data_IF_166815093589
#
_entry.id   IF_166815093589
#
_cell.length_a   1.000
_cell.length_b   1.000
_cell.length_c   1.000
_cell.angle_alpha   90.00
_cell.angle_beta   90.00
_cell.angle_gamma   90.00
#
_symmetry.space_group_name_H-M   'P 1'
#
loop_
_entity.id
_entity.type
_entity.pdbx_description
1 polymer ?
#
# COMPACT_ATOMS: atom_id res chain seq x y z
N UNK A 1 17.70 -19.19 -9.97
CA UNK A 1 16.38 -20.18 -9.45
C UNK A 1 16.60 -20.58 -8.01
N UNK A 2 16.79 -21.10 -6.97
CA UNK A 2 16.97 -20.81 -5.66
C UNK A 2 17.46 -20.10 -5.37
N UNK A 3 18.65 -19.14 -5.92
CA UNK A 3 18.88 -17.97 -5.11
C UNK A 3 18.39 -16.98 -5.43
N UNK A 4 17.78 -16.55 -6.32
CA UNK A 4 16.75 -15.73 -6.44
C UNK A 4 15.62 -15.39 -6.07
N UNK A 5 14.84 -16.57 -5.88
CA UNK A 5 13.37 -16.86 -4.86
C UNK A 5 14.24 -16.70 -3.13
N UNK A 6 15.11 -17.29 -3.26
CA UNK A 6 15.96 -16.81 -1.50
C UNK A 6 16.21 -15.65 -1.22
N UNK A 7 16.52 -14.54 -2.43
CA UNK A 7 16.80 -13.40 -2.19
C UNK A 7 14.95 -12.31 -2.03
N UNK A 8 14.54 -13.11 -2.79
CA UNK A 8 12.94 -12.22 -3.10
C UNK A 8 12.25 -12.53 -1.56
N UNK A 9 12.70 -13.67 -1.13
CA UNK A 9 12.50 -14.32 0.33
C UNK A 9 12.76 -13.37 1.06
N UNK A 10 14.21 -13.19 1.41
CA UNK A 10 14.60 -12.33 2.16
C UNK A 10 14.08 -10.74 1.60
N UNK A 11 13.98 -9.93 1.06
CA UNK A 11 13.43 -9.12 0.21
C UNK A 11 11.97 -8.99 1.13
N UNK A 12 11.26 -9.96 1.08
CA UNK A 12 9.43 -9.83 2.16
C UNK A 12 9.84 -10.23 3.20
N UNK A 13 10.88 -11.11 3.85
CA UNK A 13 10.99 -10.71 5.51
C UNK A 13 11.56 -9.44 5.77
N UNK A 14 12.69 -8.74 5.27
CA UNK A 14 12.94 -7.86 5.85
C UNK A 14 12.04 -6.45 5.19
N UNK A 15 11.23 -6.59 4.56
CA UNK A 15 9.98 -5.66 4.60
C UNK A 15 9.31 -5.83 5.51
N UNK A 16 8.43 -6.80 5.72
CA UNK A 16 8.29 -7.23 7.56
C UNK A 16 8.89 -6.38 8.12
N UNK A 17 10.04 -6.98 8.37
CA UNK A 17 10.70 -6.13 9.66
C UNK A 17 10.89 -4.76 9.41
N UNK A 18 11.03 -4.12 8.08
CA UNK A 18 10.51 -2.66 7.82
C UNK A 18 9.54 -1.86 8.25
N UNK A 19 8.44 -2.53 7.70
CA UNK A 19 6.89 -2.53 8.45
C UNK A 19 6.68 -1.98 9.74
N UNK A 20 7.80 -3.43 10.04
CA UNK A 20 7.20 -3.36 12.10
C UNK A 20 7.61 -2.20 12.59
N UNK A 21 8.98 -1.94 11.82
CA UNK A 21 9.84 -0.84 12.63
C UNK A 21 8.78 0.85 12.44
N UNK A 22 8.54 0.93 11.04
CA UNK A 22 7.29 2.08 10.59
C UNK A 22 6.48 1.90 11.16
N UNK A 23 5.53 0.94 11.58
CA UNK A 23 4.75 0.99 12.59
C UNK A 23 5.05 1.47 13.70
N UNK A 24 6.43 1.14 14.48
CA UNK A 24 6.57 1.49 15.78
C UNK A 24 7.05 2.86 16.11
N UNK A 25 7.42 3.43 15.02
CA UNK A 25 7.58 5.04 15.03
C UNK A 25 6.49 6.27 14.63
N UNK A 26 5.55 5.51 13.91
CA UNK A 26 4.39 5.69 13.78
C UNK A 26 3.38 6.05 15.24
N UNK A 27 3.38 5.12 16.03
CA UNK A 27 2.71 4.95 17.34
C UNK A 27 3.18 5.58 18.59
N UNK A 28 5.50 6.18 18.63
CA UNK A 28 5.68 6.80 19.12
C UNK A 28 5.07 8.04 18.60
N UNK A 29 5.09 8.72 17.38
CA UNK A 29 4.68 10.21 17.31
C UNK A 29 3.35 10.03 17.14
N UNK A 30 2.45 9.32 17.22
CA UNK A 30 1.19 9.71 17.67
C UNK A 30 1.05 9.80 19.22
N UNK A 31 1.63 9.23 19.94
CA UNK A 31 1.76 9.73 21.39
C UNK A 31 2.14 10.52 21.84
N UNK A 32 3.24 11.52 21.30
CA UNK A 32 4.36 12.70 21.21
C UNK A 32 3.29 13.68 21.24
N UNK A 33 2.52 13.58 20.19
CA UNK A 33 1.28 14.68 19.62
C UNK A 33 0.16 14.91 20.85
N UNK A 34 -0.34 13.77 20.57
CA UNK A 34 -1.34 13.71 22.46
C UNK A 34 -1.18 14.56 23.73
N UNK A 35 0.78 14.23 23.96
CA UNK A 35 0.82 14.55 25.09
C UNK A 35 1.25 16.15 24.98
N UNK A 36 1.59 16.66 24.01
CA UNK A 36 1.99 18.31 24.13
C UNK A 36 0.75 19.19 23.88
N UNK A 37 -0.52 18.67 23.70
CA UNK A 37 -1.66 19.07 23.15
C UNK A 37 -2.26 19.14 24.65
N UNK A 38 -1.89 19.83 25.64
CA UNK A 38 -2.50 20.43 26.89
C UNK A 38 -3.87 21.24 26.51
N UNK A 39 -5.09 20.85 27.31
CA UNK A 39 -6.30 21.66 26.99
C UNK A 39 -6.13 23.31 27.45
N UNK A 40 -5.04 23.70 28.04
CA UNK A 40 -4.60 24.63 28.31
C UNK A 40 -4.21 25.99 27.38
N UNK A 41 -3.77 25.54 26.20
CA UNK A 41 -2.98 26.35 25.35
C UNK A 41 -4.14 26.58 24.25
N UNK A 42 -5.62 26.18 23.94
CA UNK A 42 -6.13 26.82 22.68
C UNK A 42 -7.98 27.00 23.07
N UNK A 43 -8.15 28.14 23.66
CA UNK A 43 -9.19 28.75 23.96
C UNK A 43 -10.58 28.35 22.97
N UNK A 44 -10.40 27.89 21.83
CA UNK A 44 -11.47 27.19 21.20
C UNK A 44 -12.15 26.33 21.11
N UNK A 45 -11.51 25.26 22.15
CA UNK A 45 -11.55 23.62 21.78
C UNK A 45 -13.08 23.43 23.15
N UNK A 46 -13.85 22.94 23.10
CA UNK A 46 -14.89 22.94 23.82
C UNK A 46 -14.93 21.37 24.57
N UNK A 47 -14.56 20.99 25.48
CA UNK A 47 -15.07 19.87 26.18
C UNK A 47 -16.14 19.26 25.08
N UNK A 48 -15.47 18.10 25.13
CA UNK A 48 -16.49 17.27 23.98
C UNK A 48 -16.10 17.30 22.24
N UNK A 49 -15.57 18.06 21.84
CA UNK A 49 -14.76 17.85 20.57
C UNK A 49 -13.51 16.84 20.76
N UNK A 50 -13.39 15.57 19.75
CA UNK A 50 -12.80 14.97 19.32
C UNK A 50 -11.43 15.89 18.46
N UNK A 51 -10.69 16.83 18.97
CA UNK A 51 -9.80 17.34 17.59
C UNK A 51 -9.42 16.03 17.35
N UNK A 52 -9.41 15.49 15.55
CA UNK A 52 -8.45 15.19 15.05
C UNK A 52 -6.93 15.68 14.98
N UNK A 53 -5.72 15.17 15.65
CA UNK A 53 -4.47 15.65 15.90
C UNK A 53 -4.37 16.34 14.16
N UNK A 54 -3.97 17.27 13.79
CA UNK A 54 -3.50 17.59 12.83
C UNK A 54 -2.17 16.87 11.91
N UNK A 55 -2.77 15.83 11.13
CA UNK A 55 -2.34 14.76 10.53
C UNK A 55 -0.60 14.94 9.72
N UNK A 56 -0.85 16.61 9.85
CA UNK A 56 0.39 16.99 9.42
C UNK A 56 1.92 16.47 9.67
N UNK A 57 2.17 15.49 10.54
CA UNK A 57 3.59 15.50 11.06
C UNK A 57 3.46 13.97 11.21
N UNK A 58 2.66 13.18 10.65
CA UNK A 58 3.11 11.52 10.49
C UNK A 58 3.18 11.48 9.55
N UNK A 59 4.43 11.45 8.16
CA UNK A 59 5.25 11.46 7.78
C UNK A 59 6.51 10.34 8.47
N UNK A 60 6.24 9.18 7.73
CA UNK A 60 8.06 8.54 7.89
C UNK A 60 8.87 9.76 6.96
N UNK A 61 9.76 10.20 7.51
CA UNK A 61 10.20 11.53 7.90
C UNK A 61 11.33 11.17 6.20
N UNK A 62 11.62 10.03 6.00
CA UNK A 62 12.99 9.73 5.00
C UNK A 62 12.30 9.46 3.61
N UNK A 63 10.96 9.13 3.49
CA UNK A 63 10.33 8.33 2.27
C UNK A 63 9.09 9.21 1.97
N UNK A 64 9.24 8.86 0.55
CA UNK A 64 7.71 9.77 -0.30
C UNK A 64 6.71 8.27 -0.20
N UNK A 65 5.74 8.83 -0.32
CA UNK A 65 4.91 7.76 -0.64
C UNK A 65 4.78 6.65 -1.91
N UNK A 66 5.33 7.47 -2.54
CA UNK A 66 5.31 6.78 -4.22
C UNK A 66 6.83 5.65 -3.63
N UNK A 67 7.96 6.09 -3.05
CA UNK A 67 8.89 4.86 -2.67
C UNK A 67 8.79 3.89 -1.91
N UNK A 68 7.91 4.44 -0.51
CA UNK A 68 7.03 3.56 0.03
C UNK A 68 6.07 2.61 -0.51
N UNK A 69 5.32 3.00 -1.23
CA UNK A 69 4.57 2.37 -2.00
C UNK A 69 4.65 1.03 -2.58
N UNK A 70 5.65 1.74 -3.78
CA UNK A 70 6.36 0.82 -4.54
C UNK A 70 7.72 -0.23 -4.33
N UNK A 71 8.06 0.07 -2.87
CA UNK A 71 9.28 -0.65 -2.25
C UNK A 71 8.55 -1.06 -0.79
N UNK A 72 9.11 -1.50 0.30
CA UNK A 72 8.93 -1.77 1.95
C UNK A 72 7.57 -2.51 1.59
N UNK A 73 6.58 -1.19 1.18
CA UNK A 73 4.87 -1.68 1.20
C UNK A 73 4.69 -2.78 0.73
N UNK A 74 5.00 -2.83 -0.98
CA UNK A 74 4.47 -3.11 -1.93
C UNK A 74 5.55 -4.76 -1.56
N UNK A 75 6.52 -4.75 -1.04
CA UNK A 75 7.45 -6.05 -0.78
C UNK A 75 6.83 -6.56 0.70
N UNK A 76 6.11 -5.88 1.58
CA UNK A 76 5.58 -6.91 2.68
C UNK A 76 4.19 -7.17 1.80
N UNK A 77 4.12 -7.26 0.65
CA UNK A 77 2.46 -7.97 0.30
C UNK A 77 2.96 -9.11 -0.18
N UNK A 78 2.90 -10.19 -0.49
CA UNK A 78 3.40 -11.80 -1.07
C UNK A 78 3.25 -11.91 -2.51
N UNK A 79 3.24 -10.66 -3.04
CA UNK A 79 3.36 -10.41 -4.95
C UNK A 79 4.27 -10.68 -5.19
N UNK A 80 4.91 -9.85 -4.67
CA UNK A 80 6.71 -10.01 -5.91
C UNK A 80 6.75 -11.28 -5.38
N UNK A 81 7.15 -12.16 -4.41
CA UNK A 81 7.50 -13.25 -4.11
C UNK A 81 6.72 -14.17 -4.87
N UNK A 82 5.29 -14.64 -5.04
CA UNK A 82 4.29 -15.27 -5.20
C UNK A 82 4.63 -15.14 -7.15
N UNK A 83 5.08 -13.94 -7.43
CA UNK A 83 5.28 -13.97 -8.74
C UNK A 83 6.65 -14.01 -9.46
N UNK A 84 7.04 -14.06 -8.39
CA UNK A 84 8.60 -14.82 -8.92
C UNK A 84 8.48 -16.17 -8.69
N UNK A 85 7.57 -16.67 -8.12
CA UNK A 85 7.61 -18.63 -7.91
C UNK A 85 6.32 -18.92 -9.04
N UNK A 86 5.46 -18.23 -9.82
CA UNK A 86 5.27 -18.28 -10.47
C UNK A 86 5.90 -18.01 -12.25
N UNK A 87 6.87 -17.53 -12.23
CA UNK A 87 7.59 -17.01 -13.96
C UNK A 87 8.33 -18.32 -13.53
N UNK A 88 8.64 -18.94 -12.42
CA UNK A 88 9.56 -19.91 -12.94
C UNK A 88 8.59 -21.36 -12.93
N UNK A 89 7.35 -21.15 -12.83
CA UNK A 89 6.40 -22.76 -13.03
C UNK A 89 5.70 -22.56 -14.56
N UNK A 90 6.02 -21.33 -15.30
CA UNK A 90 5.39 -21.07 -16.60
C UNK A 90 6.13 -20.88 -17.44
N UNK A 91 7.68 -20.36 -17.44
CA UNK A 91 8.83 -20.57 -18.16
C UNK A 91 9.91 -19.43 -17.77
N UNK A 92 11.01 -19.75 -17.05
CA UNK A 92 11.92 -18.45 -16.24
C UNK A 92 13.21 -18.04 -17.00
N UNK A 93 13.17 -18.67 -18.52
CA UNK A 93 14.75 -18.55 -19.54
C UNK A 93 13.70 -17.37 -20.16
N UNK A 94 12.54 -17.16 -20.70
CA UNK A 94 11.46 -16.16 -21.33
C UNK A 94 11.82 -14.78 -20.85
N UNK A 95 12.06 -14.78 -19.34
CA UNK A 95 12.09 -13.26 -18.88
C UNK A 95 13.89 -12.95 -18.48
N UNK A 96 14.88 -13.32 -18.98
CA UNK A 96 16.11 -13.37 -18.83
C UNK A 96 16.80 -11.97 -19.93
N UNK A 97 16.15 -11.78 -20.53
CA UNK A 97 16.50 -10.87 -21.81
C UNK A 97 16.32 -9.72 -21.27
N UNK A 98 17.05 -8.93 -21.83
CA UNK A 98 17.08 -7.13 -21.02
C UNK A 98 16.02 -6.42 -21.40
N UNK A 99 14.61 -7.10 -22.29
CA UNK A 99 13.34 -6.20 -22.45
C UNK A 99 12.93 -7.11 -21.90
N UNK A 100 12.62 -7.94 -21.66
CA UNK A 100 11.10 -9.13 -20.89
C UNK A 100 11.79 -9.20 -19.54
N UNK A 101 13.11 -9.06 -19.24
CA UNK A 101 13.28 -8.90 -17.72
C UNK A 101 12.90 -7.92 -16.99
N UNK A 102 13.34 -6.74 -17.89
CA UNK A 102 12.87 -5.14 -16.64
C UNK A 102 11.36 -5.12 -17.17
N UNK A 103 10.35 -5.22 -18.00
CA UNK A 103 9.43 -5.19 -18.47
C UNK A 103 8.32 -6.38 -17.11
N UNK A 104 9.11 -7.61 -17.06
CA UNK A 104 8.17 -8.48 -16.30
C UNK A 104 8.75 -7.77 -15.10
N UNK A 105 9.71 -7.07 -14.19
CA UNK A 105 10.04 -6.75 -13.48
C UNK A 105 8.71 -5.22 -13.33
N UNK A 106 8.57 -4.34 -13.93
CA UNK A 106 8.04 -3.30 -14.29
C UNK A 106 6.09 -3.57 -13.58
N UNK A 107 6.35 -4.91 -14.72
CA UNK A 107 4.35 -5.59 -14.42
C UNK A 107 4.15 -6.06 -13.10
N UNK A 108 5.09 -6.66 -12.24
CA UNK A 108 5.19 -7.02 -11.03
C UNK A 108 5.03 -5.66 -9.99
N UNK A 109 6.07 -5.07 -10.35
CA UNK A 109 5.61 -3.45 -9.74
C UNK A 109 4.89 -3.04 -9.49
N UNK A 110 4.11 -3.15 -10.53
CA UNK A 110 2.81 -2.37 -10.63
C UNK A 110 1.71 -3.09 -10.06
N UNK A 111 1.85 -4.63 -10.13
CA UNK A 111 0.83 -5.42 -9.53
C UNK A 111 0.98 -5.10 -7.55
N UNK A 112 2.53 -5.48 -7.61
CA UNK A 112 2.60 -5.10 -5.79
C UNK A 112 2.09 -4.12 -5.42
N UNK A 113 2.16 -3.37 -6.04
CA UNK A 113 1.35 -1.35 -5.80
C UNK A 113 -0.22 -1.81 -5.37
N UNK A 114 -0.57 -2.33 -6.02
CA UNK A 114 -2.18 -2.35 -6.42
C UNK A 114 -2.61 -3.47 -5.07
N UNK A 115 -1.74 -4.45 -4.98
CA UNK A 115 -1.88 -5.01 -3.58
C UNK A 115 -1.91 -4.12 -2.61
N UNK A 116 -0.81 -3.84 -2.70
CA UNK A 116 -0.85 -2.54 -0.98
C UNK A 116 -1.71 -1.63 -1.04
N UNK A 117 -2.48 -1.00 -2.44
CA UNK A 117 -3.54 0.16 -2.37
C UNK A 117 -4.51 -0.57 -1.92
N UNK A 118 -5.12 -1.24 -2.62
CA UNK A 118 -6.37 -2.20 -1.77
C UNK A 118 -6.27 -2.58 -0.71
N UNK A 119 -5.43 -3.41 -0.08
CA UNK A 119 -5.50 -3.43 1.70
C UNK A 119 -4.89 -2.24 2.31
N UNK A 120 -4.61 -1.50 2.33
CA UNK A 120 -4.65 0.12 2.85
C UNK A 120 -6.25 0.71 2.74
N UNK A 121 -6.25 0.81 1.48
CA UNK A 121 -8.10 1.02 1.57
C UNK A 121 -9.21 0.15 2.45
N UNK A 122 -8.67 -1.40 2.26
CA UNK A 122 -9.56 -1.64 3.19
C UNK A 122 -9.54 -1.77 4.25
N UNK A 123 -8.45 -1.42 4.86
CA UNK A 123 -7.76 -1.61 6.47
C UNK A 123 -7.59 -0.40 6.84
N UNK A 124 -8.18 0.89 6.62
CA UNK A 124 -8.00 2.01 6.70
C UNK A 124 -8.52 2.29 8.78
N UNK A 125 -9.65 1.40 8.81
CA UNK A 125 -10.48 1.46 10.24
C UNK A 125 -9.31 0.75 11.10
N UNK A 126 -9.14 -0.34 10.55
CA UNK A 126 -8.13 -1.53 11.34
C UNK A 126 -6.78 -0.96 12.03
N UNK A 127 -6.11 -0.42 10.80
CA UNK A 127 -5.02 0.02 10.80
C UNK A 127 -4.36 0.84 11.77
N UNK A 128 -5.97 1.85 12.00
CA UNK A 128 -5.48 3.40 12.77
C UNK A 128 -5.59 2.21 14.12
N UNK A 129 -6.73 1.76 14.33
CA UNK A 129 -7.16 1.40 15.72
C UNK A 129 -6.13 -0.09 15.70
N UNK A 130 -5.41 -0.41 15.42
CA UNK A 130 -3.94 -1.25 15.30
C UNK A 130 -2.41 -0.35 15.56
N UNK A 131 -2.56 0.83 15.29
CA UNK A 131 -1.31 1.50 15.26
C UNK A 131 -0.49 1.26 13.63
N UNK A 132 -0.85 0.30 13.01
CA UNK A 132 -0.64 0.14 11.50
C UNK A 132 -0.32 1.24 10.80
N UNK A 133 0.78 0.93 9.92
CA UNK A 133 1.17 2.29 9.16
C UNK A 133 0.18 1.65 7.98
N UNK A 134 -0.59 2.38 7.59
CA UNK A 134 -1.55 3.00 5.98
C UNK A 134 -1.26 3.89 5.08
N UNK A 135 -1.12 3.71 4.03
CA UNK A 135 -0.87 4.81 3.08
C UNK A 135 -1.98 6.10 3.42
N UNK A 136 -3.67 6.22 4.28
CA UNK A 136 -3.57 7.32 4.52
C UNK A 136 -3.06 8.24 5.74
N UNK A 137 -2.30 7.85 6.35
CA UNK A 137 -0.96 8.76 7.04
C UNK A 137 -0.37 9.71 6.20
N UNK A 138 0.24 9.44 4.73
CA UNK A 138 1.02 9.96 4.44
C UNK A 138 0.09 11.76 3.94
N UNK A 139 1.32 12.70 4.67
CA UNK A 139 0.44 14.08 4.38
C UNK A 139 -0.33 14.22 2.65
N UNK A 140 0.29 13.46 1.75
CA UNK A 140 -0.33 14.09 0.30
C UNK A 140 -1.70 13.43 0.20
N UNK A 141 -2.30 12.77 1.04
CA UNK A 141 -3.69 12.57 1.16
C UNK A 141 -5.06 14.00 1.35
N UNK A 142 -3.97 14.29 2.73
CA UNK A 142 -4.58 15.48 3.29
C UNK A 142 -5.03 16.20 2.68
N UNK A 143 -3.84 16.76 1.60
CA UNK A 143 -4.23 18.08 1.11
C UNK A 143 -5.24 18.51 0.05
N UNK A 144 -5.51 19.33 -0.11
CA UNK A 144 -6.87 19.58 -0.85
C UNK A 144 -6.43 20.74 -1.98
N UNK A 145 -7.15 20.69 -3.05
CA UNK A 145 -6.95 21.62 -4.24
C UNK A 145 -8.44 22.03 -4.73
N UNK A 146 -9.09 23.57 -4.61
CA UNK A 146 -10.02 23.73 -5.29
C UNK A 146 -9.94 23.75 -6.75
N UNK A 147 -11.06 24.19 -7.50
CA UNK A 147 -11.45 23.54 -8.65
C UNK A 147 -10.91 24.89 -9.82
N UNK A 148 -9.78 25.75 -8.87
CA UNK A 148 -9.02 26.56 -9.52
C UNK A 148 -7.29 26.15 -9.46
N UNK A 149 -7.20 25.11 -8.49
CA UNK A 149 -5.97 25.08 -8.18
C UNK A 149 -5.13 25.28 -6.75
N UNK A 150 -6.11 26.25 -6.49
CA UNK A 150 -5.30 26.37 -4.74
C UNK A 150 -5.21 25.77 -3.92
N UNK A 151 -4.59 25.51 -3.55
CA UNK A 151 -4.45 24.62 -2.06
C UNK A 151 -5.52 25.24 -1.04
N UNK A 152 -6.61 24.87 -1.13
CA UNK A 152 -7.65 24.55 0.62
C UNK A 152 -6.54 24.20 1.64
N UNK A 153 -6.78 25.32 2.50
CA UNK A 153 -5.83 24.65 3.75
C UNK A 153 -6.55 23.86 4.32
N UNK A 154 -6.30 22.95 5.32
CA UNK A 154 -6.53 21.88 6.03
C UNK A 154 -7.90 22.25 6.21
N UNK A 155 -8.69 21.50 5.37
CA UNK A 155 -10.12 21.04 6.16
C UNK A 155 -10.55 20.57 7.91
N UNK A 156 -10.30 21.43 8.24
CA UNK A 156 -10.70 20.82 9.73
C UNK A 156 -12.20 21.37 9.59
N UNK A 157 -13.06 21.16 8.98
CA UNK A 157 -14.54 21.23 8.86
C UNK A 157 -15.51 20.18 8.02
N UNK A 158 -14.74 18.83 7.48
CA UNK A 158 -15.43 17.66 7.22
C UNK A 158 -15.55 16.87 8.36
N UNK A 159 -16.57 15.79 8.11
CA UNK A 159 -16.45 14.89 9.54
C UNK A 159 -15.44 13.88 9.13
N UNK A 160 -15.32 13.27 9.82
CA UNK A 160 -14.19 11.90 10.00
C UNK A 160 -14.78 10.86 8.86
N UNK A 161 -16.18 10.36 8.55
CA UNK A 161 -16.09 9.59 7.28
C UNK A 161 -16.48 10.46 5.93
N UNK A 162 -16.43 12.39 5.76
CA UNK A 162 -16.32 12.56 4.38
C UNK A 162 -14.34 12.90 4.10
N UNK A 163 -13.57 13.13 5.06
CA UNK A 163 -12.44 12.77 5.26
C UNK A 163 -11.89 11.64 4.71
N UNK A 164 -12.22 10.21 5.16
CA UNK A 164 -11.95 8.95 5.33
C UNK A 164 -12.07 8.36 3.41
N UNK A 165 -13.67 9.15 3.11
CA UNK A 165 -14.05 8.90 2.01
C UNK A 165 -13.31 9.38 0.56
N UNK A 166 -12.67 10.90 0.86
CA UNK A 166 -11.48 11.24 0.00
C UNK A 166 -10.51 11.39 0.22
N UNK A 167 -9.80 10.53 0.85
CA UNK A 167 -8.39 9.90 0.89
C UNK A 167 -8.54 8.55 0.27
N UNK A 168 -9.85 7.52 0.47
CA UNK A 168 -9.98 6.24 -0.17
C UNK A 168 -10.43 6.84 -1.74
N UNK A 169 -10.59 7.82 -2.04
CA UNK A 169 -11.37 8.41 -3.57
C UNK A 169 -9.69 8.42 -4.27
N UNK A 170 -8.95 9.14 -3.57
CA UNK A 170 -7.82 9.63 -3.66
C UNK A 170 -6.76 8.29 -4.14
N UNK A 171 -6.88 7.69 -3.05
CA UNK A 171 -6.37 6.22 -3.34
C UNK A 171 -6.50 5.49 -4.60
N UNK A 172 -8.21 4.97 -4.85
CA UNK A 172 -8.39 4.56 -5.90
C UNK A 172 -7.82 5.09 -7.35
N UNK A 173 -7.92 6.62 -6.79
CA UNK A 173 -6.89 7.08 -8.54
C UNK A 173 -5.69 7.01 -8.57
N UNK A 174 -5.15 6.62 -7.44
CA UNK A 174 -3.60 5.92 -7.87
C UNK A 174 -3.55 4.47 -7.83
N UNK A 175 -4.68 3.65 -7.47
CA UNK A 175 -5.01 2.57 -7.89
C UNK A 175 -5.10 1.91 -9.18
N UNK A 176 -5.89 3.30 -9.80
CA UNK A 176 -6.23 3.31 -11.05
C UNK A 176 -4.82 3.75 -12.26
N UNK A 177 -4.47 4.48 -11.51
CA UNK A 177 -2.80 4.57 -12.49
C UNK A 177 -2.10 3.97 -12.38
N UNK A 178 -2.25 2.71 -11.71
CA UNK A 178 -1.13 1.59 -11.32
C UNK A 178 -1.56 0.53 -12.22
N UNK A 179 -2.87 0.56 -12.39
CA UNK A 179 -3.72 -0.77 -13.46
C UNK A 179 -3.62 -0.29 -14.85
N UNK A 180 -3.27 0.92 -14.99
CA UNK A 180 -2.77 1.26 -16.63
C UNK A 180 -1.55 1.22 -16.27
N UNK A 181 -0.44 1.12 -15.92
CA UNK A 181 0.62 1.00 -15.80
C UNK A 181 1.28 -0.80 -16.03
N UNK A 182 0.26 -1.21 -15.15
CA UNK A 182 0.15 -2.76 -15.70
C UNK A 182 -0.11 -3.02 -16.78
N UNK A 183 -1.33 -2.62 -17.14
CA UNK A 183 -1.78 -2.68 -19.00
C UNK A 183 -1.07 -2.89 -19.68
N UNK A 184 -0.08 -1.63 -19.52
CA UNK A 184 1.10 -0.90 -20.20
C UNK A 184 1.97 -2.23 -20.90
N UNK A 185 2.65 -2.46 -19.19
CA UNK A 185 3.14 -3.15 -19.35
C UNK A 185 3.10 -4.75 -20.16
N UNK A 186 1.98 -4.95 -19.76
CA UNK A 186 1.71 -6.51 -20.22
C UNK A 186 1.75 -6.38 -21.74
N UNK A 187 1.29 -5.13 -22.06
CA UNK A 187 1.30 -5.17 -23.73
C UNK A 187 2.10 -5.38 -24.41
N UNK A 188 3.47 -4.62 -23.88
CA UNK A 188 5.24 -4.49 -24.06
C UNK A 188 5.40 -6.01 -23.97
N UNK A 189 5.23 -6.76 -22.93
CA UNK A 189 5.35 -7.82 -22.64
C UNK A 189 4.98 -8.81 -23.31
N UNK A 190 3.49 -9.15 -24.23
CA UNK A 190 2.53 -9.42 -25.28
C UNK A 190 3.68 -9.11 -26.70
N UNK A 191 4.14 -8.40 -26.75
CA UNK A 191 4.86 -7.84 -28.30
C UNK A 191 6.11 -8.72 -28.17
N UNK A 192 6.81 -7.99 -27.23
CA UNK A 192 8.18 -8.54 -27.24
C UNK A 192 8.44 -10.63 -27.12
N UNK A 193 7.28 -11.06 -26.54
CA UNK A 193 7.25 -12.90 -26.57
C UNK A 193 6.80 -13.03 -27.66
N UNK A 194 6.13 -12.56 -28.66
CA UNK A 194 5.57 -12.63 -29.89
C UNK A 194 6.03 -12.54 -31.00
N UNK A 195 6.88 -11.20 -30.75
CA UNK A 195 8.30 -11.87 -31.45
C UNK A 195 9.38 -12.62 -31.43
N UNK A 196 9.66 -13.25 -30.23
CA UNK A 196 10.56 -14.03 -30.10
C UNK A 196 10.02 -15.96 -30.08
N UNK A 197 8.54 -15.97 -30.46
CA UNK A 197 8.20 -17.12 -30.70
C UNK A 197 6.42 -17.09 -30.26
N UNK A 198 5.84 -18.68 -30.29
CA UNK A 198 4.86 -18.36 -30.10
C UNK A 198 4.40 -18.90 -28.46
N UNK A 199 4.70 -17.64 -27.25
CA UNK A 199 4.66 -17.98 -26.58
C UNK A 199 2.81 -17.64 -25.48
N UNK A 200 2.21 -17.88 -26.43
CA UNK A 200 1.11 -17.64 -26.23
C UNK A 200 0.39 -18.28 -24.82
N UNK A 201 0.56 -19.40 -25.09
CA UNK A 201 -0.09 -19.78 -23.11
C UNK A 201 0.69 -19.14 -22.08
N UNK A 202 2.30 -18.68 -21.62
CA UNK A 202 2.63 -18.13 -20.82
C UNK A 202 2.15 -16.39 -20.47
N UNK A 203 1.79 -15.79 -21.94
CA UNK A 203 1.01 -14.72 -21.72
C UNK A 203 -0.30 -14.49 -21.34
N UNK A 204 -1.24 -16.16 -21.78
CA UNK A 204 -2.80 -16.14 -21.08
C UNK A 204 -2.45 -16.48 -19.39
N UNK A 205 -1.85 -17.26 -19.35
CA UNK A 205 -1.39 -17.44 -17.74
C UNK A 205 -1.11 -16.74 -17.03
N UNK A 206 -0.10 -15.92 -17.58
CA UNK A 206 0.22 -13.84 -16.93
C UNK A 206 -1.16 -13.27 -17.01
N UNK A 207 -1.72 -13.40 -17.66
CA UNK A 207 -3.34 -12.77 -17.31
C UNK A 207 -3.87 -13.07 -16.37
N UNK A 208 -3.97 -14.58 -16.21
CA UNK A 208 -4.87 -15.01 -15.08
C UNK A 208 -4.24 -14.57 -13.59
N UNK A 209 -2.96 -14.62 -13.77
CA UNK A 209 -2.00 -14.43 -11.99
C UNK A 209 -2.69 -12.86 -11.99
N UNK A 210 -2.56 -12.46 -12.87
CA UNK A 210 -2.73 -10.69 -12.80
C UNK A 210 -4.41 -10.65 -12.56
N UNK A 211 -5.14 -11.00 -13.13
CA UNK A 211 -6.90 -11.17 -12.74
C UNK A 211 -6.98 -11.38 -11.67
N UNK A 212 -6.57 -13.01 -11.40
CA UNK A 212 -6.41 -13.48 -9.78
C UNK A 212 -6.30 -12.62 -8.48
N UNK A 213 -5.48 -11.59 -8.95
CA UNK A 213 -4.76 -11.40 -8.12
C UNK A 213 -5.08 -9.82 -7.60
N UNK A 214 -5.42 -9.27 -8.88
CA UNK A 214 -6.19 -7.94 -8.93
C UNK A 214 -8.03 -8.17 -8.72
N UNK A 215 -8.51 -9.26 -8.69
CA UNK A 215 -10.09 -9.65 -8.62
C UNK A 215 -10.02 -10.09 -6.59
N UNK A 216 -8.71 -10.25 -6.13
CA UNK A 216 -8.68 -10.42 -4.80
C UNK A 216 -8.42 -9.54 -3.93
N UNK A 217 -7.89 -8.66 -4.58
CA UNK A 217 -7.58 -7.33 -3.99
C UNK A 217 -9.10 -6.12 -3.78
N UNK A 218 -9.77 -6.50 -5.18
CA UNK A 218 -11.11 -6.07 -5.15
C UNK A 218 -11.94 -6.39 -4.56
N UNK A 219 -12.02 -7.88 -4.20
CA UNK A 219 -13.04 -8.30 -2.58
C UNK A 219 -12.42 -8.03 -1.81
N UNK A 220 -11.32 -7.63 -1.22
CA UNK A 220 -10.86 -7.08 0.09
C UNK A 220 -11.70 -5.52 0.47
N UNK A 221 -11.75 -4.71 -0.64
CA UNK A 221 -12.40 -3.18 -1.19
C UNK A 221 -13.88 -3.84 -0.60
N UNK A 222 -14.20 -4.52 -0.77
CA UNK A 222 -15.84 -5.09 -0.26
C UNK A 222 -16.13 -5.44 1.25
N UNK A 223 -14.98 -6.00 1.54
CA UNK A 223 -14.99 -6.58 3.14
C UNK A 223 -13.50 -6.91 3.27
N UNK A 224 -13.10 -5.75 4.28
CA UNK A 224 -11.65 -6.73 4.82
C UNK A 224 -11.59 -7.84 5.53
N UNK A 225 -10.65 -8.52 4.78
CA UNK A 225 -10.28 -10.35 5.29
C UNK A 225 -8.90 -10.02 6.24
N UNK A 226 -8.36 -8.96 6.69
CA UNK A 226 -7.37 -9.57 7.44
C UNK A 226 -7.80 -9.77 8.77
N UNK A 227 -7.32 -10.81 9.32
CA UNK A 227 -7.56 -11.11 11.25
C UNK A 227 -7.37 -9.76 11.96
N UNK A 228 -7.82 -9.31 13.05
CA UNK A 228 -7.55 -8.27 13.55
C UNK A 228 -6.93 -8.85 14.60
N UNK A 229 -5.95 -8.23 15.47
CA UNK A 229 -5.06 -8.34 16.55
C UNK A 229 -5.95 -8.51 17.37
N UNK A 230 -6.57 -9.40 18.83
CA UNK A 230 -7.04 -9.36 19.91
C UNK A 230 -6.50 -8.71 20.48
N UNK A 231 -6.62 -7.87 21.25
CA UNK A 231 -6.45 -7.16 22.40
C UNK A 231 -6.36 -7.68 23.86
N UNK A 232 -6.60 -8.92 24.20
CA UNK A 232 -7.05 -9.52 25.08
C UNK A 232 -5.74 -10.32 25.73
N UNK A 233 -4.91 -9.86 25.34
CA UNK A 233 -3.18 -11.01 25.95
C UNK A 233 -3.03 -10.08 27.17
N UNK A 234 -3.42 -8.65 27.45
CA UNK A 234 -2.91 -7.69 28.57
C UNK A 234 -3.80 -7.80 29.72
N UNK A 235 -4.69 -8.87 29.78
CA UNK A 235 -5.10 -8.52 31.48
C UNK A 235 -4.96 -9.72 31.94
N UNK A 236 -3.90 -10.50 31.95
CA UNK A 236 -3.85 -11.92 32.36
C UNK A 236 -2.48 -11.52 33.24
N UNK A 237 -1.83 -10.24 33.40
CA UNK A 237 -0.67 -10.34 34.24
C UNK A 237 -0.98 -9.31 35.31
N UNK A 238 -2.33 -9.49 36.18
CA UNK A 238 -2.82 -8.31 37.26
C UNK A 238 -3.42 -9.98 38.07
N UNK A 239 -2.96 -11.46 38.51
CA UNK A 239 -3.78 -11.75 39.31
C UNK A 239 -2.58 -12.34 40.49
#
# INVERSE_FOLDING_TARGET
>A
MQSQLATELQTFLLAHITQAKDNSYLRHNLIFTNNERSPATDPYVQDGDMIFPSQEHIALPERSFYNWVRGTSADHTSCPFAFMFFNYLVDSDLFTYAKTAYVTEDLCRHLASLCRIYNDCAGMVRDREEGNLNSSHFPVFHRHRDSNGQVLGNLGVLGETEQQQGIRSKLLWVAEYERRGLNAALAELENELVDSGNNREVIDAMKLFIDVTDLYGQVYLIKDMTPRIMKDCAELEQK
#
